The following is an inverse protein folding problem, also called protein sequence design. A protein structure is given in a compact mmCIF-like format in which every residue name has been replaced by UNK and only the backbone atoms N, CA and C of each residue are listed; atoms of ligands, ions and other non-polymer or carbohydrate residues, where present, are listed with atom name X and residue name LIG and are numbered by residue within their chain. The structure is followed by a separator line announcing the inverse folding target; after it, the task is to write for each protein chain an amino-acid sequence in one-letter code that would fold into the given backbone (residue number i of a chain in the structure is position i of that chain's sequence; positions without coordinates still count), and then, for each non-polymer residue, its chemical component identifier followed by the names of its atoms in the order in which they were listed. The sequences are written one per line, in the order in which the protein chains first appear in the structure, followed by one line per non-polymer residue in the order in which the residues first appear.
data_IF_226960174995
#
_entry.id   IF_226960174995
#
_cell.length_a   1.000
_cell.length_b   1.000
_cell.length_c   1.000
_cell.angle_alpha   90.00
_cell.angle_beta   90.00
_cell.angle_gamma   90.00
#
_symmetry.space_group_name_H-M   'P 1'
#
loop_
_entity.id
_entity.type
_entity.pdbx_description
1 polymer ?
#
# COMPACT_ATOMS: atom_id res chain seq x y z
N UNK A 1 -13.12 -3.56 -1.96
CA UNK A 1 -12.79 -3.81 -3.79
C UNK A 1 -12.83 -5.52 -3.10
N UNK A 2 -13.44 -6.55 -3.75
CA UNK A 2 -13.56 -7.94 -3.87
C UNK A 2 -12.47 -8.43 -4.38
N UNK A 3 -11.72 -9.11 -3.29
CA UNK A 3 -10.42 -9.84 -3.44
C UNK A 3 -10.29 -10.54 -5.05
N UNK A 4 -11.40 -11.44 -4.74
CA UNK A 4 -11.69 -12.59 -6.37
C UNK A 4 -11.84 -11.62 -7.23
N UNK A 5 -12.55 -10.37 -7.42
CA UNK A 5 -12.64 -10.15 -8.99
C UNK A 5 -11.15 -9.15 -9.00
N UNK A 6 -10.76 -8.30 -8.08
CA UNK A 6 -9.26 -7.89 -8.36
C UNK A 6 -8.12 -8.85 -8.98
N UNK A 7 -8.51 -10.26 -8.36
CA UNK A 7 -7.49 -11.13 -9.22
C UNK A 7 -7.77 -11.76 -10.70
N UNK A 8 -8.74 -11.74 -10.40
CA UNK A 8 -10.04 -12.49 -11.99
C UNK A 8 -9.45 -11.41 -12.67
N UNK A 9 -9.51 -10.09 -12.85
CA UNK A 9 -9.11 -9.32 -13.70
C UNK A 9 -8.79 -8.26 -13.42
N UNK A 10 -7.74 -7.95 -13.27
CA UNK A 10 -6.65 -7.35 -12.71
C UNK A 10 -6.33 -5.81 -13.51
N UNK A 11 -6.11 -4.79 -13.29
CA UNK A 11 -6.30 -3.37 -14.09
C UNK A 11 -5.70 -2.78 -13.52
N UNK A 12 -4.04 -2.32 -14.23
CA UNK A 12 -3.28 -0.93 -12.83
C UNK A 12 -3.85 -0.11 -13.01
N UNK A 13 -4.56 0.79 -11.63
CA UNK A 13 -5.15 1.97 -11.34
C UNK A 13 -4.04 2.50 -10.30
N UNK A 14 -4.81 3.77 -9.45
CA UNK A 14 -3.79 4.31 -8.04
C UNK A 14 -3.73 3.00 -7.45
N UNK A 15 -4.90 2.78 -6.97
CA UNK A 15 -5.58 1.55 -5.81
C UNK A 15 -5.17 0.61 -6.04
N UNK A 16 -4.32 0.28 -7.32
CA UNK A 16 -3.87 -1.45 -7.25
C UNK A 16 -2.65 -1.29 -7.93
N UNK A 17 -1.59 -1.92 -7.75
CA UNK A 17 -0.23 -1.44 -8.35
C UNK A 17 -0.03 -3.37 -9.06
N UNK A 18 0.65 -3.48 -9.90
CA UNK A 18 0.54 -4.66 -10.35
C UNK A 18 2.40 -5.43 -10.87
N UNK A 19 2.85 -5.93 -9.99
CA UNK A 19 4.40 -6.35 -10.12
C UNK A 19 3.90 -8.03 -10.57
N UNK A 20 5.06 -8.02 -11.05
CA UNK A 20 5.60 -9.27 -11.90
C UNK A 20 6.30 -9.86 -10.38
N UNK A 21 6.46 -11.27 -10.38
CA UNK A 21 7.54 -12.03 -9.22
C UNK A 21 8.81 -11.02 -8.81
N UNK A 22 8.58 -10.65 -7.19
CA UNK A 22 9.62 -10.01 -6.63
C UNK A 22 10.45 -11.23 -5.30
N UNK A 23 11.44 -10.98 -5.19
CA UNK A 23 12.37 -11.96 -4.05
C UNK A 23 12.71 -10.78 -3.25
N UNK A 24 11.57 -10.72 -2.04
CA UNK A 24 11.70 -10.13 -0.44
C UNK A 24 13.01 -10.21 0.12
N UNK A 25 13.95 -11.35 0.02
CA UNK A 25 15.36 -11.36 0.64
C UNK A 25 16.32 -10.88 -0.17
N UNK A 26 15.81 -10.34 -1.22
CA UNK A 26 16.76 -9.60 -2.35
C UNK A 26 16.85 -7.91 -1.99
N UNK A 27 17.40 -7.09 -2.01
CA UNK A 27 17.49 -5.55 -1.74
C UNK A 27 16.99 -5.19 -2.84
N UNK A 28 16.68 -5.66 -4.12
CA UNK A 28 16.13 -5.27 -5.32
C UNK A 28 14.71 -5.42 -5.39
N UNK A 29 14.21 -6.63 -4.34
CA UNK A 29 12.71 -6.82 -4.18
C UNK A 29 12.55 -5.99 -2.76
N UNK A 30 13.51 -5.73 -1.43
CA UNK A 30 12.70 -4.66 -0.81
C UNK A 30 12.61 -3.54 -1.20
N UNK A 31 13.58 -3.14 -1.88
CA UNK A 31 12.95 -2.29 -2.74
C UNK A 31 12.00 -1.91 -3.48
N UNK A 32 11.54 -2.64 -3.75
CA UNK A 32 10.44 -2.68 -4.90
C UNK A 32 9.09 -2.57 -3.50
N UNK A 33 9.05 -3.71 -2.71
CA UNK A 33 7.81 -3.35 -1.54
C UNK A 33 7.95 -2.55 -0.67
N UNK A 34 9.32 -1.56 0.02
CA UNK A 34 9.06 -0.77 0.43
C UNK A 34 8.03 0.31 -0.37
N UNK A 35 8.60 0.86 -1.73
CA UNK A 35 8.15 1.88 -2.36
C UNK A 35 6.93 1.69 -2.99
N UNK A 36 5.79 0.53 -3.18
CA UNK A 36 4.93 0.38 -3.39
C UNK A 36 4.04 0.38 -2.21
N UNK A 37 4.75 0.16 -1.30
CA UNK A 37 3.57 0.37 0.16
C UNK A 37 3.77 1.16 0.37
N UNK A 38 4.90 2.02 0.88
CA UNK A 38 4.51 3.60 1.06
C UNK A 38 3.86 4.73 0.06
N UNK A 39 3.57 4.12 -0.56
CA UNK A 39 3.31 5.24 -2.28
C UNK A 39 1.94 4.76 -2.28
N UNK A 40 1.47 3.49 -2.02
CA UNK A 40 0.08 3.06 -1.62
C UNK A 40 -0.72 3.41 -0.56
N UNK A 41 -0.02 3.68 0.73
CA UNK A 41 0.19 4.24 2.02
C UNK A 41 -0.22 5.85 1.73
N UNK A 42 0.45 6.75 1.14
CA UNK A 42 0.42 7.67 1.10
C UNK A 42 -1.13 7.63 -0.43
N UNK A 43 -1.38 6.93 -1.64
CA UNK A 43 -2.49 6.82 -2.18
C UNK A 43 -3.82 6.43 -1.49
N UNK A 44 -3.64 6.71 -0.30
CA UNK A 44 -5.19 6.24 1.11
C UNK A 44 -5.26 4.74 1.02
N UNK A 45 -4.36 4.22 1.19
CA UNK A 45 -4.30 2.62 1.07
C UNK A 45 -4.68 2.02 -0.56
N UNK A 46 -5.41 0.69 -0.37
CA UNK A 46 -4.86 0.05 -1.56
C UNK A 46 -4.50 -1.30 -1.85
N UNK A 47 -3.92 -1.75 -2.74
CA UNK A 47 -3.89 -3.19 -2.96
C UNK A 47 -2.21 -3.49 -3.86
N UNK A 48 -1.52 -4.33 -3.39
CA UNK A 48 0.03 -4.80 -4.52
C UNK A 48 -0.42 -6.32 -5.11
N UNK A 49 -0.81 -6.58 -6.40
CA UNK A 49 -0.88 -7.49 -6.84
C UNK A 49 0.43 -8.39 -7.18
N UNK A 50 1.11 -9.14 -6.63
CA UNK A 50 2.12 -10.03 -7.13
C UNK A 50 2.11 -11.54 -8.21
N UNK A 51 2.72 -11.27 -9.15
CA UNK A 51 2.64 -12.10 -10.20
C UNK A 51 2.00 -12.49 -11.23
N UNK A 52 1.89 -10.79 -11.79
CA UNK A 52 1.34 -10.39 -12.76
C UNK A 52 2.04 -9.83 -13.75
N UNK A 53 2.54 -10.40 -14.63
CA UNK A 53 3.35 -9.34 -16.12
C UNK A 53 2.79 -7.82 -16.07
N UNK A 54 3.67 -6.58 -15.67
CA UNK A 54 3.34 -5.39 -15.33
C UNK A 54 2.46 -5.01 -16.88
N UNK A 55 3.06 -5.31 -18.37
CA UNK A 55 3.01 -4.91 -19.88
C UNK A 55 1.29 -5.37 -19.71
N UNK A 56 1.14 -6.54 -19.86
CA UNK A 56 -0.02 -7.36 -20.62
C UNK A 56 -1.45 -7.75 -19.17
N UNK A 57 -0.90 -7.39 -17.72
CA UNK A 57 -1.21 -7.78 -16.77
C UNK A 57 -1.88 -9.49 -16.63
N UNK A 58 -1.08 -10.39 -17.73
CA UNK A 58 -1.51 -11.67 -17.24
C UNK A 58 -0.44 -12.83 -16.57
N UNK A 59 -1.25 -13.42 -15.80
CA UNK A 59 -0.23 -14.24 -14.72
C UNK A 59 0.95 -14.74 -14.98
N UNK A 60 2.21 -15.03 -14.03
CA UNK A 60 3.33 -15.36 -14.69
C UNK A 60 3.34 -16.40 -13.55
N UNK A 61 4.38 -17.48 -14.00
CA UNK A 61 4.45 -18.47 -12.78
C UNK A 61 5.30 -18.06 -11.57
N UNK A 62 5.10 -18.69 -10.27
CA UNK A 62 5.79 -18.20 -9.34
C UNK A 62 7.43 -19.38 -9.32
N UNK A 63 8.46 -18.49 -9.09
CA UNK A 63 9.74 -19.59 -9.22
C UNK A 63 9.94 -19.23 -7.92
N UNK A 64 9.31 -19.78 -6.58
CA UNK A 64 9.96 -19.86 -5.10
C UNK A 64 8.37 -20.61 -4.59
N UNK A 65 7.51 -21.48 -5.45
CA UNK A 65 6.50 -21.33 -5.34
C UNK A 65 6.48 -22.54 -4.10
N UNK A 66 6.94 -22.97 -4.02
CA UNK A 66 6.94 -24.43 -2.37
C UNK A 66 7.35 -23.19 -0.93
N UNK A 67 8.04 -22.17 -1.41
CA UNK A 67 8.82 -21.16 -0.07
C UNK A 67 7.45 -19.64 -0.02
N UNK A 68 6.42 -20.05 -0.91
CA UNK A 68 5.93 -18.81 -1.18
C UNK A 68 5.17 -17.58 -0.34
N UNK A 69 4.84 -19.15 1.08
CA UNK A 69 4.20 -18.38 2.24
C UNK A 69 5.15 -17.64 2.98
N UNK A 70 6.83 -18.64 3.24
CA UNK A 70 7.58 -18.16 3.91
C UNK A 70 8.23 -17.12 3.48
N UNK A 71 8.35 -16.39 2.11
CA UNK A 71 8.70 -15.95 1.64
C UNK A 71 8.07 -14.32 1.17
N UNK A 72 6.48 -14.21 1.55
CA UNK A 72 5.82 -13.51 1.52
C UNK A 72 5.09 -13.51 2.54
N UNK A 73 5.41 -14.28 4.29
CA UNK A 73 4.80 -13.84 5.51
C UNK A 73 4.75 -12.61 6.01
N UNK A 74 3.25 -12.50 6.57
CA UNK A 74 2.87 -10.74 6.81
C UNK A 74 3.82 -10.65 7.69
N UNK A 75 4.68 -11.19 8.52
CA UNK A 75 5.39 -10.65 9.34
C UNK A 75 6.69 -10.14 8.89
N UNK A 76 7.44 -10.79 8.13
CA UNK A 76 8.42 -10.41 7.03
C UNK A 76 8.35 -9.38 6.39
N UNK A 77 7.41 -9.21 5.48
CA UNK A 77 6.85 -8.15 5.05
C UNK A 77 6.80 -6.50 5.95
N UNK A 78 5.77 -6.68 6.62
CA UNK A 78 5.88 -5.61 7.64
C UNK A 78 6.87 -5.54 8.67
N UNK A 79 7.87 -6.32 8.92
CA UNK A 79 9.13 -6.12 9.45
C UNK A 79 9.99 -4.99 8.15
N UNK A 80 9.92 -5.50 7.24
CA UNK A 80 10.57 -4.65 5.98
C UNK A 80 9.77 -3.17 6.15
N UNK A 81 8.56 -2.93 5.86
CA UNK A 81 7.99 -1.74 5.48
C UNK A 81 8.36 -1.13 6.68
N UNK A 82 8.00 -1.75 7.99
CA UNK A 82 7.84 -0.83 8.97
C UNK A 82 9.28 -0.48 9.35
N UNK A 83 10.25 -1.05 9.24
CA UNK A 83 11.88 -0.62 9.06
C UNK A 83 11.82 0.62 8.37
N UNK A 84 11.19 1.41 7.34
CA UNK A 84 11.35 2.32 6.73
C UNK A 84 10.02 3.50 6.28
N UNK A 85 9.04 2.77 6.78
CA UNK A 85 8.13 4.24 6.89
C UNK A 85 7.78 4.91 8.47
N UNK A 86 7.69 6.25 8.26
CA UNK A 86 7.65 6.92 9.40
C UNK A 86 6.88 7.03 10.29
N UNK A 87 6.14 6.56 9.96
CA UNK A 87 4.61 6.12 10.34
C UNK A 87 4.14 4.65 10.10
N UNK A 88 4.00 3.71 11.30
CA UNK A 88 3.65 2.61 10.93
C UNK A 88 2.10 2.36 10.67
N UNK A 89 2.08 1.32 9.51
CA UNK A 89 0.72 0.83 9.33
C UNK A 89 0.43 -0.66 9.54
N UNK A 90 -0.61 -1.45 9.24
CA UNK A 90 -0.85 -2.73 9.73
C UNK A 90 -0.90 -3.43 7.91
N UNK A 91 -0.22 -4.10 7.16
CA UNK A 91 -0.31 -4.48 6.31
C UNK A 91 -1.42 -6.05 6.28
N UNK A 92 -2.15 -6.11 5.57
CA UNK A 92 -2.20 -7.87 5.50
C UNK A 92 -1.97 -8.41 4.21
N UNK A 93 -1.33 -9.90 4.04
CA UNK A 93 -0.86 -10.42 2.92
C UNK A 93 -2.24 -11.92 2.65
N UNK A 94 -2.12 -11.61 1.56
CA UNK A 94 -3.44 -12.54 1.28
C UNK A 94 -3.00 -13.40 -0.13
N UNK A 95 -3.29 -14.59 -0.16
CA UNK A 95 -2.62 -15.64 -1.45
C UNK A 95 -3.76 -16.42 -1.97
N UNK A 96 -4.62 -15.57 -3.02
CA UNK A 96 -5.64 -16.09 -3.82
C UNK A 96 -5.13 -16.75 -4.44
N UNK A 97 -6.03 -17.76 -5.32
CA UNK A 97 -5.72 -18.85 -6.27
C UNK A 97 -6.34 -17.94 -7.42
N UNK A 98 -6.26 -18.30 -8.99
CA UNK A 98 -6.91 -17.74 -9.85
C UNK A 98 -6.99 -19.47 -10.61
N UNK A 99 -7.63 -19.16 -11.88
CA UNK A 99 -7.99 -20.40 -12.40
C UNK A 99 -6.42 -20.84 -13.23
N UNK A 100 -5.93 -19.79 -13.64
CA UNK A 100 -4.70 -19.46 -14.38
C UNK A 100 -3.53 -19.56 -13.63
N UNK A 101 -3.76 -19.47 -12.61
CA UNK A 101 -2.41 -19.67 -11.33
C UNK A 101 -2.95 -20.21 -10.28
N UNK A 102 -1.87 -21.32 -9.55
CA UNK A 102 -2.13 -21.68 -8.43
C UNK A 102 -2.38 -21.00 -7.16
N UNK A 103 -1.21 -19.95 -7.38
CA UNK A 103 -1.23 -18.70 -5.99
C UNK A 103 -0.58 -17.33 -6.24
N UNK A 104 -1.38 -16.61 -6.13
CA UNK A 104 -0.50 -15.03 -6.47
C UNK A 104 -0.37 -14.72 -4.85
N UNK A 105 0.23 -13.43 -4.68
CA UNK A 105 0.15 -12.65 -3.83
C UNK A 105 -0.05 -11.02 -3.50
N UNK A 106 -1.52 -11.24 -2.93
CA UNK A 106 -2.35 -9.70 -2.67
C UNK A 106 -1.88 -9.14 -1.26
N UNK A 107 -0.65 -7.44 -1.19
CA UNK A 107 -0.30 -6.88 -0.05
C UNK A 107 -1.41 -5.96 0.11
N UNK A 108 -2.32 -5.96 0.59
CA UNK A 108 -3.23 -5.16 1.17
C UNK A 108 -2.90 -3.53 2.28
N UNK A 109 -3.15 -2.93 2.05
CA UNK A 109 -2.65 -1.51 2.79
C UNK A 109 -3.46 -0.89 3.10
N UNK A 110 -3.78 -0.58 4.14
CA UNK A 110 -5.26 0.26 4.98
C UNK A 110 -5.21 1.92 4.23
N UNK A 111 -6.48 2.13 4.52
CA UNK A 111 -7.02 3.49 4.02
C UNK A 111 -6.25 4.25 5.23
N UNK A 112 -7.24 5.68 5.07
CA UNK A 112 -7.01 6.83 6.54
C UNK A 112 -5.71 7.36 7.00
N UNK A 113 -4.55 7.63 5.82
CA UNK A 113 -3.89 8.34 6.31
C UNK A 113 -4.13 9.69 6.48
N UNK A 114 -3.33 10.41 7.77
CA UNK A 114 -3.88 11.46 7.94
C UNK A 114 -2.28 12.24 8.25
N UNK A 115 -1.31 12.10 7.46
CA UNK A 115 0.09 12.57 7.57
C UNK A 115 0.78 11.78 6.59
N UNK A 116 1.70 12.74 5.42
CA UNK A 116 2.40 11.75 4.61
C UNK A 116 3.77 10.83 5.02
N UNK A 117 3.46 9.38 4.44
CA UNK A 117 4.51 8.27 5.05
C UNK A 117 5.62 8.80 4.25
N UNK A 118 6.62 9.08 4.90
CA UNK A 118 7.81 9.50 4.18
C UNK A 118 9.38 8.00 4.95
N UNK A 119 10.00 8.21 4.10
CA UNK A 119 11.17 6.90 4.61
C UNK A 119 11.59 7.56 5.46
N UNK A 120 12.37 6.92 6.68
CA UNK A 120 13.37 7.39 7.61
C UNK A 120 14.38 6.12 8.54
N UNK A 121 14.78 5.65 6.80
CA UNK A 121 16.30 4.74 6.73
C UNK A 121 16.28 5.07 5.36
N UNK A 122 17.56 4.78 4.68
CA UNK A 122 17.94 4.50 3.53
C UNK A 122 18.59 2.97 3.15
N UNK A 123 18.07 2.51 2.35
CA UNK A 123 18.24 0.99 1.40
C UNK A 123 19.66 1.65 0.96
N UNK A 124 20.51 0.75 0.85
CA UNK A 124 22.07 1.36 -0.04
C UNK A 124 22.38 -0.08 -0.59
N UNK A 125 22.49 -0.12 -1.68
CA UNK A 125 23.46 -1.52 -2.53
C UNK A 125 24.82 -1.20 -2.63
N UNK A 126 25.58 -2.35 -2.74
CA UNK A 126 26.89 -2.43 -2.52
C UNK A 126 27.58 -1.32 -3.49
N UNK A 127 27.20 -0.90 -4.29
CA UNK A 127 26.99 0.09 -5.79
C UNK A 127 27.36 1.48 -5.39
N UNK A 128 26.39 1.70 -3.97
CA UNK A 128 26.68 3.06 -3.65
C UNK A 128 25.73 4.17 -4.12
N UNK A 129 24.46 3.69 -4.80
CA UNK A 129 23.72 4.54 -5.17
C UNK A 129 22.25 3.84 -4.33
N UNK A 130 21.42 4.73 -3.64
CA UNK A 130 20.51 4.74 -2.66
C UNK A 130 19.06 4.08 -3.33
N UNK A 131 18.95 2.76 -3.10
CA UNK A 131 17.80 2.16 -3.89
C UNK A 131 16.03 2.61 -3.28
N UNK A 132 16.48 2.67 -1.97
CA UNK A 132 15.38 3.98 -0.98
C UNK A 132 16.07 4.78 -0.21
N UNK A 133 15.67 5.90 -0.72
CA UNK A 133 16.45 7.55 -0.35
C UNK A 133 15.77 7.57 0.98
N UNK A 134 16.68 8.36 2.13
CA UNK A 134 15.76 8.72 3.27
C UNK A 134 14.96 9.94 2.82
N UNK A 135 14.43 10.67 3.80
CA UNK A 135 13.43 11.59 3.56
C UNK A 135 13.12 11.70 2.48
N UNK A 136 11.90 10.32 1.89
CA UNK A 136 12.04 10.75 0.50
C UNK A 136 10.36 9.76 0.61
N UNK A 137 9.46 10.96 -0.14
CA UNK A 137 7.97 10.66 -0.19
C UNK A 137 7.53 9.82 -1.40
N UNK A 138 7.00 8.72 -1.62
CA UNK A 138 6.54 8.24 -2.56
C UNK A 138 5.30 7.88 -2.89
N UNK A 139 4.89 8.37 -3.79
CA UNK A 139 3.43 7.89 -4.38
C UNK A 139 2.84 7.51 -5.33
N UNK A 140 1.38 7.11 -5.72
CA UNK A 140 1.10 6.69 -6.77
C UNK A 140 0.61 7.94 -7.36
N UNK A 141 1.17 8.02 -8.72
CA UNK A 141 0.98 9.49 -9.71
C UNK A 141 0.89 9.00 -11.16
N UNK A 142 -0.30 9.53 -11.60
CA UNK A 142 -0.14 9.36 -13.11
C UNK A 142 1.02 10.27 -13.71
N UNK A 143 1.88 11.15 -13.04
CA UNK A 143 2.45 12.46 -14.01
C UNK A 143 3.95 11.59 -14.12
N UNK A 144 4.12 11.09 -14.04
CA UNK A 144 5.31 9.95 -14.41
C UNK A 144 5.49 9.72 -15.48
N UNK A 145 4.64 8.62 -16.12
CA UNK A 145 4.36 8.44 -17.68
C UNK A 145 2.81 8.14 -18.45
N UNK A 146 1.89 9.07 -17.63
CA UNK A 146 0.67 9.54 -17.64
C UNK A 146 -0.22 7.85 -17.52
N UNK A 147 0.69 7.32 -16.79
CA UNK A 147 0.35 5.81 -16.26
C UNK A 147 0.98 5.41 -14.81
N UNK A 148 -0.26 5.06 -14.36
CA UNK A 148 -0.35 4.74 -12.22
C UNK A 148 1.42 4.17 -12.24
N UNK A 149 2.17 4.66 -11.30
CA UNK A 149 2.95 4.42 -10.72
C UNK A 149 3.51 4.67 -9.67
N UNK A 150 5.15 4.19 -9.34
CA UNK A 150 5.18 4.84 -8.56
C UNK A 150 5.89 5.09 -8.21
N UNK A 151 6.60 6.79 -7.46
CA UNK A 151 7.51 7.29 -8.30
C UNK A 151 7.75 8.43 -6.96
N UNK A 152 9.05 9.08 -6.56
CA UNK A 152 9.08 9.81 -5.77
C UNK A 152 8.46 11.24 -5.84
N UNK A 153 7.60 11.87 -4.73
CA UNK A 153 7.01 12.88 -5.30
C UNK A 153 7.63 14.20 -5.48
N UNK A 154 6.72 14.72 -6.58
CA UNK A 154 7.20 15.62 -7.19
C UNK A 154 6.40 17.37 -6.85
N UNK A 155 6.43 18.53 -7.06
CA UNK A 155 5.63 19.17 -6.52
C UNK A 155 4.64 19.17 -7.05
N UNK A 156 3.92 18.27 -8.28
CA UNK A 156 2.66 18.76 -8.64
C UNK A 156 1.68 17.36 -7.53
N UNK A 157 2.54 16.42 -7.01
CA UNK A 157 1.73 15.40 -6.23
C UNK A 157 1.40 15.81 -5.10
N UNK A 158 1.70 17.02 -4.13
CA UNK A 158 1.18 17.22 -3.20
C UNK A 158 0.08 17.86 -2.99
N UNK A 159 -0.53 19.01 -3.63
CA UNK A 159 -1.78 18.64 -3.47
C UNK A 159 -2.59 18.08 -3.09
N UNK A 160 -2.96 17.06 -3.89
CA UNK A 160 -3.53 15.87 -3.92
C UNK A 160 -3.06 15.01 -2.63
N UNK A 161 -2.20 14.53 -2.06
CA UNK A 161 -1.67 13.68 -1.38
C UNK A 161 -1.86 14.91 0.05
N UNK A 162 -1.92 16.22 0.06
CA UNK A 162 -2.05 16.79 1.41
C UNK A 162 -3.74 17.00 1.65
N UNK A 163 -4.71 16.84 0.25
CA UNK A 163 -6.01 16.70 0.51
C UNK A 163 -6.50 15.64 1.12
N UNK A 164 -6.15 14.93 0.59
CA UNK A 164 -6.04 13.02 1.08
C UNK A 164 -6.00 13.17 2.71
N UNK A 165 -5.14 13.76 3.10
CA UNK A 165 -4.43 13.95 4.55
C UNK A 165 -5.91 14.94 5.18
N UNK A 166 -6.06 15.60 4.96
CA UNK A 166 -7.32 16.53 5.43
C UNK A 166 -8.59 15.86 5.22
N UNK A 167 -8.89 15.47 4.54
CA UNK A 167 -10.10 14.87 4.27
C UNK A 167 -10.16 13.12 5.05
N UNK A 168 -8.82 12.85 5.27
CA UNK A 168 -9.80 11.68 6.50
C UNK A 168 -9.43 12.24 7.34
N UNK A 169 -8.70 13.38 8.03
CA UNK A 169 -8.75 14.11 9.51
C UNK A 169 -10.03 14.55 9.67
N UNK A 170 -10.18 15.22 8.88
CA UNK A 170 -11.86 15.88 9.00
C UNK A 170 -12.98 15.01 9.04
N UNK A 171 -13.37 13.82 8.27
CA UNK A 171 -13.91 12.77 8.44
C UNK A 171 -14.06 12.27 9.94
N UNK A 172 -12.62 11.70 10.38
CA UNK A 172 -12.24 11.69 11.99
C UNK A 172 -12.98 12.66 12.99
N UNK A 173 -12.75 13.30 13.12
CA UNK A 173 -13.52 14.64 13.70
C UNK A 173 -15.12 15.00 13.68
N UNK A 174 -15.77 14.82 12.34
CA UNK A 174 -16.92 14.33 12.07
C UNK A 174 -17.56 12.93 13.03
N UNK A 175 -17.11 12.06 12.77
CA UNK A 175 -16.86 10.98 13.44
C UNK A 175 -17.11 11.56 15.35
N UNK A 176 -16.03 12.07 15.41
CA UNK A 176 -15.96 12.42 16.54
C UNK A 176 -17.21 13.18 17.19
N UNK A 177 -17.56 14.50 16.64
CA UNK A 177 -18.45 14.97 16.65
C UNK A 177 -20.14 14.47 16.66
N UNK A 178 -20.51 13.76 15.86
CA UNK A 178 -21.74 13.05 15.51
C UNK A 178 -21.74 11.75 16.97
N UNK A 179 -20.86 11.23 17.70
CA UNK A 179 -20.96 10.32 18.43
C UNK A 179 -21.34 11.07 19.82
N UNK A 180 -20.62 12.41 19.73
CA UNK A 180 -20.89 13.32 21.31
C UNK A 180 -22.39 13.98 20.88
N UNK A 181 -22.73 14.44 19.71
CA UNK A 181 -24.06 14.75 19.60
C UNK A 181 -25.31 13.51 19.83
N UNK A 182 -25.05 12.50 19.18
CA UNK A 182 -25.96 11.32 19.71
C UNK A 182 -25.98 10.96 21.19
N UNK A 183 -24.53 10.95 21.78
CA UNK A 183 -24.85 10.69 23.18
C UNK A 183 -25.74 11.87 24.29
N UNK A 184 -25.19 12.93 23.65
CA UNK A 184 -26.41 14.54 24.09
C UNK A 184 -27.83 14.17 24.19
N UNK A 185 -27.94 13.58 23.10
CA UNK A 185 -29.32 13.19 22.38
C UNK A 185 -29.93 12.46 23.31
N UNK A 186 -29.47 11.29 23.71
CA UNK A 186 -29.83 10.66 24.36
C UNK A 186 -30.02 10.56 25.54
N UNK A 187 -29.15 11.18 26.19
CA UNK A 187 -29.21 11.85 27.72
C UNK A 187 -30.48 12.38 27.86
N UNK A 188 -30.96 13.62 26.78
CA UNK A 188 -31.56 14.69 27.11
C UNK A 188 -33.20 13.95 26.69
N UNK A 189 -33.11 12.30 26.12
CA UNK A 189 -34.18 11.62 26.22
C UNK A 189 -34.69 10.92 26.85
N UNK A 190 -33.63 10.88 28.44
CA UNK A 190 -33.37 9.88 29.33
C UNK A 190 -33.53 8.36 29.01
N UNK A 191 -33.04 7.98 27.86
CA UNK A 191 -32.57 6.55 27.33
C UNK A 191 -31.58 5.72 27.52
N UNK A 192 -30.97 6.13 29.09
CA UNK A 192 -29.90 5.48 29.81
C UNK A 192 -30.55 5.05 30.83
N UNK A 193 -30.65 3.90 30.76
CA UNK A 193 -30.40 3.02 31.99
C UNK A 193 -29.31 2.55 31.99
#
# INVERSE_FOLDING_TARGET
MDLDELVKNPQECLSLELKAWIDPDTSAGEEKLIKACIAMRNNNGGYILIGFDNNNGQPTCCPFQDELKEKFHVDKIQRIVSKYASEQFEIKVHYPKTAKLEECVVIEIPTGIKTPVVTKSSLEPDNGKPLVKLNTVYVRSLHANNTPSTTEATWKDWKDLIERCFDNREADIGRFVQRHLIQQNMKELGLFL
#
